data_IF_874435766344
#
_entry.id   IF_874435766344
#
_cell.length_a   1.000
_cell.length_b   1.000
_cell.length_c   1.000
_cell.angle_alpha   90.00
_cell.angle_beta   90.00
_cell.angle_gamma   90.00
#
_symmetry.space_group_name_H-M   'P 1'
#
loop_
_entity.id
_entity.type
_entity.pdbx_description
1 polymer ?
#
# COMPACT_ATOMS: atom_id res chain seq x y z
N UNK A 1 -17.04 1.61 -11.72
CA UNK A 1 -16.03 1.66 -10.87
C UNK A 1 -15.59 0.78 -10.95
N UNK A 2 -15.97 -0.16 -9.85
CA UNK A 2 -16.07 -1.82 -9.20
C UNK A 2 -15.20 -2.27 -10.36
N UNK A 3 -16.35 -2.65 -11.58
CA UNK A 3 -16.32 -3.70 -12.25
C UNK A 3 -15.08 -3.29 -13.86
N UNK A 4 -14.59 -2.36 -13.71
CA UNK A 4 -13.54 -2.15 -14.43
C UNK A 4 -12.00 -2.01 -13.62
N UNK A 5 -12.46 -1.74 -12.23
CA UNK A 5 -11.24 -2.68 -11.36
C UNK A 5 -10.84 -4.18 -11.54
N UNK A 6 -12.08 -4.73 -11.35
CA UNK A 6 -11.96 -6.05 -10.93
C UNK A 6 -11.86 -6.81 -12.64
N UNK A 7 -12.01 -6.17 -13.52
CA UNK A 7 -11.24 -6.81 -14.85
C UNK A 7 -9.73 -6.26 -14.64
N UNK A 8 -9.31 -5.30 -14.31
CA UNK A 8 -8.05 -5.15 -13.94
C UNK A 8 -7.35 -5.77 -12.86
N UNK A 9 -8.16 -6.92 -12.34
CA UNK A 9 -7.78 -7.76 -11.02
C UNK A 9 -7.56 -7.20 -9.60
N UNK A 10 -7.96 -6.21 -10.00
CA UNK A 10 -7.84 -4.92 -8.78
C UNK A 10 -9.10 -5.39 -8.12
N UNK A 11 -9.23 -5.97 -6.71
CA UNK A 11 -10.19 -5.83 -5.76
C UNK A 11 -9.73 -5.63 -4.38
N UNK A 12 -11.07 -5.33 -3.43
CA UNK A 12 -11.15 -4.79 -2.52
C UNK A 12 -10.33 -5.05 -1.38
N UNK A 13 -9.46 -4.57 -0.51
CA UNK A 13 -8.66 -5.01 0.59
C UNK A 13 -9.16 -5.81 1.97
N UNK A 14 -10.41 -5.52 1.74
CA UNK A 14 -11.52 -6.21 2.97
C UNK A 14 -10.71 -7.44 3.47
N UNK A 15 -10.75 -7.58 4.67
CA UNK A 15 -10.83 -8.92 5.53
C UNK A 15 -11.25 -10.33 4.86
N UNK A 16 -12.15 -9.80 4.13
CA UNK A 16 -13.66 -10.92 3.88
C UNK A 16 -13.35 -11.28 2.30
N UNK A 17 -12.49 -10.45 1.91
CA UNK A 17 -12.12 -10.28 0.43
C UNK A 17 -10.91 -11.61 -0.01
N UNK A 18 -10.00 -10.93 1.10
CA UNK A 18 -8.62 -11.24 0.78
C UNK A 18 -8.64 -12.39 1.39
N UNK A 19 -9.60 -13.06 2.06
CA UNK A 19 -9.62 -14.73 2.94
C UNK A 19 -10.49 -14.96 1.47
N UNK A 20 -11.15 -14.95 1.06
CA UNK A 20 -11.90 -15.69 -0.34
C UNK A 20 -10.27 -15.90 -1.47
N UNK A 21 -10.22 -14.36 -1.86
CA UNK A 21 -8.73 -15.07 -2.81
C UNK A 21 -7.75 -15.89 -2.13
N UNK A 22 -7.66 -15.72 -1.15
CA UNK A 22 -6.53 -16.42 -0.05
C UNK A 22 -6.72 -18.53 -0.09
N UNK A 23 -8.23 -18.39 -0.52
CA UNK A 23 -9.08 -19.93 0.02
C UNK A 23 -8.61 -20.36 -1.86
N UNK A 24 -8.50 -19.74 -2.82
CA UNK A 24 -8.39 -20.44 -3.85
C UNK A 24 -6.84 -20.60 -4.52
N UNK A 25 -6.47 -20.02 -3.45
CA UNK A 25 -4.96 -20.95 -4.12
C UNK A 25 -4.05 -19.41 -4.78
N UNK A 26 -5.00 -18.71 -4.86
CA UNK A 26 -4.39 -17.51 -6.01
C UNK A 26 -3.09 -16.61 -5.37
N UNK A 27 -1.77 -15.85 -6.05
CA UNK A 27 -1.30 -14.91 -5.39
C UNK A 27 -2.04 -13.49 -5.41
N UNK A 28 -1.39 -12.91 -4.23
CA UNK A 28 -1.60 -11.74 -4.14
C UNK A 28 -1.30 -10.48 -3.83
N UNK A 29 -1.05 -9.62 -4.50
CA UNK A 29 -0.21 -8.02 -3.98
C UNK A 29 -1.36 -7.17 -3.29
N UNK A 30 -0.50 -6.91 -2.22
CA UNK A 30 -1.21 -6.06 -1.19
C UNK A 30 -0.08 -4.75 -1.04
N UNK A 31 -0.85 -3.49 -1.39
CA UNK A 31 0.09 -2.61 -0.98
C UNK A 31 -0.33 -1.50 0.57
N UNK A 32 0.70 -2.07 1.34
CA UNK A 32 0.60 -1.51 2.59
C UNK A 32 0.25 -0.08 2.72
N UNK A 33 -0.71 0.32 3.52
CA UNK A 33 -1.13 1.50 3.61
C UNK A 33 -1.66 2.52 3.13
N UNK A 34 -1.97 2.13 1.95
CA UNK A 34 -3.03 3.01 1.08
C UNK A 34 -3.20 4.75 1.60
N UNK A 35 -4.46 5.07 1.65
CA UNK A 35 -4.60 6.58 1.59
C UNK A 35 -3.49 7.04 2.71
N UNK A 36 -2.95 6.88 3.81
CA UNK A 36 -2.00 7.16 4.44
C UNK A 36 -1.30 7.66 4.17
N UNK A 37 -0.33 6.75 3.23
CA UNK A 37 0.87 6.89 2.90
C UNK A 37 0.65 8.15 1.70
N UNK A 38 -0.20 7.92 1.09
CA UNK A 38 -0.83 9.06 0.36
C UNK A 38 -0.44 10.64 0.62
N UNK A 39 -1.19 10.63 2.27
CA UNK A 39 -1.12 11.70 3.19
C UNK A 39 0.46 11.73 3.15
N UNK A 40 1.07 11.20 4.00
CA UNK A 40 2.53 11.64 4.30
C UNK A 40 3.29 12.13 3.56
N UNK A 41 2.83 11.35 1.85
CA UNK A 41 3.93 11.59 0.74
C UNK A 41 4.81 13.37 0.88
N UNK A 42 6.19 13.20 0.94
CA UNK A 42 6.62 13.91 0.28
C UNK A 42 7.80 14.23 -0.16
N UNK A 43 8.14 14.98 -1.46
CA UNK A 43 9.21 14.61 -2.51
C UNK A 43 9.85 13.90 -1.96
N UNK A 44 11.18 13.45 -2.67
CA UNK A 44 12.25 13.11 -2.07
C UNK A 44 12.15 12.57 -0.49
N UNK A 45 11.68 11.95 0.18
CA UNK A 45 11.42 11.02 1.59
C UNK A 45 10.26 9.82 1.51
N UNK A 46 11.37 9.02 1.68
CA UNK A 46 10.93 7.62 1.95
C UNK A 46 10.24 7.34 3.38
N UNK A 47 8.67 7.73 3.23
CA UNK A 47 7.07 7.53 4.19
C UNK A 47 6.86 6.17 4.04
N UNK A 48 7.13 5.16 4.74
CA UNK A 48 6.14 3.85 4.41
C UNK A 48 5.39 3.81 5.90
N UNK A 49 3.89 3.35 5.90
CA UNK A 49 3.02 3.27 6.60
C UNK A 49 2.94 2.02 7.15
N UNK A 50 3.63 1.23 7.59
CA UNK A 50 3.32 0.11 7.84
C UNK A 50 3.12 -0.86 9.30
N UNK A 51 3.69 0.10 10.21
CA UNK A 51 4.17 -0.52 11.78
C UNK A 51 2.81 -0.22 12.50
N UNK A 52 1.70 0.16 12.15
CA UNK A 52 0.16 -0.08 12.67
C UNK A 52 -0.52 -1.14 11.65
N UNK A 53 -0.27 -1.66 10.53
CA UNK A 53 -0.86 -2.60 9.93
C UNK A 53 -0.43 -3.67 9.64
N UNK A 54 -0.85 -5.08 11.05
CA UNK A 54 -0.03 -6.27 10.38
C UNK A 54 -1.19 -7.01 10.16
N UNK A 55 -2.49 -7.12 9.91
CA UNK A 55 -3.83 -7.77 9.87
C UNK A 55 -3.59 -8.62 8.62
N UNK A 56 -2.89 -8.05 7.58
CA UNK A 56 -2.56 -9.38 6.04
C UNK A 56 -1.23 -9.93 6.22
N UNK A 57 -0.62 -9.83 7.14
CA UNK A 57 0.33 -10.62 7.72
C UNK A 57 -0.39 -11.69 8.72
N UNK A 58 -1.07 -11.42 9.61
CA UNK A 58 -2.05 -12.78 10.44
C UNK A 58 -2.70 -13.18 9.13
N UNK A 59 -3.54 -12.82 7.69
CA UNK A 59 -4.25 -13.47 7.24
C UNK A 59 -3.10 -14.74 6.48
N UNK A 60 -2.27 -13.91 5.97
CA UNK A 60 -1.11 -14.88 5.34
C UNK A 60 -0.39 -16.03 5.86
N UNK A 61 -0.02 -15.98 7.36
CA UNK A 61 -0.26 -16.93 8.71
C UNK A 61 -1.10 -17.83 8.39
N UNK A 62 -2.35 -17.17 8.32
CA UNK A 62 -3.40 -18.22 8.39
C UNK A 62 -3.59 -19.06 7.37
N UNK A 63 -3.30 -18.90 6.17
CA UNK A 63 -3.39 -19.43 5.19
C UNK A 63 -1.98 -20.59 4.25
N UNK A 64 -1.08 -20.12 5.40
CA UNK A 64 -0.15 -20.88 4.49
C UNK A 64 1.13 -20.07 3.82
N UNK A 65 0.83 -18.55 3.25
CA UNK A 65 1.11 -17.67 2.00
C UNK A 65 2.68 -17.21 2.46
N UNK A 66 3.60 -17.60 1.56
CA UNK A 66 4.95 -16.85 1.67
C UNK A 66 4.44 -15.25 1.44
N UNK A 67 5.50 -14.64 1.89
CA UNK A 67 5.37 -13.25 2.01
C UNK A 67 7.03 -12.75 1.41
N UNK A 68 6.62 -11.73 -0.14
CA UNK A 68 7.62 -11.21 -0.32
C UNK A 68 7.55 -10.08 -0.21
N UNK A 69 8.40 -9.44 0.44
CA UNK A 69 8.34 -7.96 0.09
C UNK A 69 8.64 -7.56 -0.41
N UNK A 70 7.83 -6.46 -1.40
CA UNK A 70 8.75 -5.43 -2.52
C UNK A 70 8.82 -4.12 -2.27
N UNK A 71 9.17 -3.37 -2.79
CA UNK A 71 9.59 -1.76 -2.43
C UNK A 71 9.87 -1.16 -3.68
N UNK A 72 9.90 -0.55 -4.54
CA UNK A 72 10.00 0.52 -5.25
C UNK A 72 10.58 1.88 -5.29
N UNK A 73 11.63 2.28 -5.66
CA UNK A 73 12.57 3.29 -5.12
C UNK A 73 12.07 4.41 -6.32
N UNK A 74 12.20 5.83 -6.37
CA UNK A 74 11.96 6.21 -7.43
C UNK A 74 10.50 7.19 -7.14
N UNK A 75 9.42 5.92 -6.70
CA UNK A 75 8.30 6.47 -6.30
C UNK A 75 7.92 8.08 -5.94
N UNK A 76 9.03 8.45 -4.50
CA UNK A 76 9.08 9.83 -4.00
C UNK A 76 9.69 11.07 -5.08
N UNK A 77 9.68 10.73 -6.11
CA UNK A 77 10.00 11.49 -7.19
C UNK A 77 9.19 12.11 -8.28
N UNK A 78 8.48 11.00 -8.27
CA UNK A 78 6.99 10.91 -9.84
C UNK A 78 5.91 12.11 -9.26
N UNK A 79 6.13 12.69 -8.10
CA UNK A 79 5.36 13.70 -7.83
C UNK A 79 5.56 15.23 -7.26
N UNK A 80 5.02 16.26 -7.59
CA UNK A 80 5.53 17.13 -6.42
C UNK A 80 4.14 17.71 -5.56
N UNK A 81 4.45 17.53 -4.46
CA UNK A 81 3.00 17.50 -3.67
C UNK A 81 3.47 19.02 -2.78
N UNK A 82 2.57 19.93 -2.08
CA UNK A 82 2.68 20.90 -1.85
C UNK A 82 3.09 20.70 -0.16
N UNK A 83 4.57 21.13 0.27
CA UNK A 83 5.17 20.66 1.57
C UNK A 83 4.39 21.56 3.04
N UNK A 84 3.82 22.63 2.30
CA UNK A 84 3.10 23.50 3.62
C UNK A 84 1.61 22.58 4.33
N UNK A 85 1.43 23.10 5.30
CA UNK A 85 0.39 22.93 5.98
C UNK A 85 -0.01 21.20 6.60
N UNK A 86 1.60 20.39 6.41
CA UNK A 86 1.44 18.69 7.44
C UNK A 86 0.25 18.78 8.33
N UNK A 87 0.45 19.94 9.23
CA UNK A 87 -1.01 19.74 10.31
C UNK A 87 -2.14 19.43 9.93
N UNK A 88 -2.54 20.54 9.05
CA UNK A 88 -4.10 20.59 8.42
C UNK A 88 -4.19 19.16 7.30
N UNK A 89 -2.85 19.02 6.95
CA UNK A 89 -2.96 17.54 6.37
C UNK A 89 -3.42 16.34 6.79
N UNK A 90 -2.58 16.48 8.03
CA UNK A 90 -3.12 15.44 8.78
C UNK A 90 -4.40 15.29 9.84
N UNK A 91 -4.74 16.60 9.62
CA UNK A 91 -6.25 16.45 10.19
C UNK A 91 -7.60 16.48 9.62
N UNK A 92 -7.13 16.33 8.11
CA UNK A 92 -8.16 16.37 7.14
C UNK A 92 -8.35 14.69 7.01
N UNK A 93 -7.01 14.15 6.97
CA UNK A 93 -7.31 12.81 6.84
C UNK A 93 -8.25 12.29 7.67
N UNK A 94 -8.12 12.89 8.87
CA UNK A 94 -9.34 11.97 10.36
C UNK A 94 -10.58 12.21 10.00
N UNK A 95 -10.44 13.33 8.62
CA UNK A 95 -12.11 13.28 8.23
C UNK A 95 -12.27 12.96 6.97
N UNK A 96 -11.46 11.80 6.11
CA UNK A 96 -11.24 11.07 5.10
C UNK A 96 -11.38 12.07 3.85
N UNK A 97 -10.67 13.60 4.19
CA UNK A 97 -10.87 14.01 3.23
C UNK A 97 -9.11 14.19 2.92
N UNK A 98 -8.63 13.85 1.45
CA UNK A 98 -7.61 13.96 1.02
C UNK A 98 -7.02 15.47 0.79
N UNK A 99 -6.37 15.46 1.83
CA UNK A 99 -5.70 17.16 1.81
C UNK A 99 -3.90 17.12 1.18
N UNK A 100 -3.82 16.52 0.14
CA UNK A 100 -2.94 16.13 -0.61
C UNK A 100 -3.19 16.70 -2.19
N UNK A 101 -2.70 17.68 -2.76
CA UNK A 101 -2.59 17.84 -4.28
C UNK A 101 -1.49 17.67 -5.22
N UNK A 102 -1.45 16.64 -5.48
CA UNK A 102 -0.26 16.32 -5.86
C UNK A 102 -0.20 16.82 -7.62
N UNK A 103 0.88 17.35 -7.99
CA UNK A 103 1.24 18.19 -9.14
C UNK A 103 2.07 17.25 -9.50
N UNK A 104 1.89 16.51 -10.86
CA UNK A 104 2.57 15.87 -12.02
C UNK A 104 3.00 16.68 -13.55
N UNK A 105 3.12 16.09 -14.38
CA UNK A 105 3.63 16.92 -15.70
C UNK A 105 3.00 18.27 -15.71
N UNK A 106 3.39 19.38 -16.04
CA UNK A 106 3.00 20.72 -16.18
C UNK A 106 2.06 20.75 -17.28
N UNK A 107 2.24 19.92 -18.18
CA UNK A 107 0.89 19.66 -19.55
C UNK A 107 -0.49 18.57 -19.06
N UNK A 108 0.28 17.43 -17.83
CA UNK A 108 -1.03 16.80 -17.43
C UNK A 108 -0.67 16.67 -16.17
N UNK A 109 -1.43 17.45 -15.25
CA UNK A 109 -1.15 17.45 -13.27
C UNK A 109 -1.15 16.28 -12.71
N UNK A 110 -2.47 15.10 -13.27
CA UNK A 110 -2.45 14.41 -12.62
C UNK A 110 -1.37 13.09 -13.16
N UNK A 111 -0.41 13.13 -14.26
CA UNK A 111 0.27 12.09 -14.85
C UNK A 111 1.77 11.84 -14.23
N UNK A 112 2.53 11.08 -13.74
CA UNK A 112 3.78 11.53 -12.77
C UNK A 112 4.96 11.53 -13.69
N UNK A 113 5.95 12.18 -13.07
CA UNK A 113 6.89 12.83 -13.91
C UNK A 113 7.88 11.25 -14.30
N UNK A 114 8.02 11.23 -16.01
CA UNK A 114 8.34 10.33 -16.95
C UNK A 114 10.20 10.40 -16.82
N UNK A 115 10.40 11.46 -16.10
CA UNK A 115 12.20 11.62 -15.77
C UNK A 115 12.68 11.36 -14.40
N UNK A 116 12.35 9.89 -14.30
CA UNK A 116 12.37 9.33 -13.08
C UNK A 116 12.68 7.59 -13.20
N UNK A 117 13.64 7.53 -12.42
CA UNK A 117 14.05 5.77 -12.99
C UNK A 117 13.52 5.24 -11.48
N UNK A 118 12.31 4.18 -11.97
CA UNK A 118 11.58 3.59 -10.95
C UNK A 118 12.34 1.90 -10.60
N UNK A 119 13.05 1.86 -9.75
CA UNK A 119 13.59 0.38 -9.51
C UNK A 119 12.72 -0.02 -8.28
N UNK A 120 12.20 -1.42 -8.83
CA UNK A 120 11.51 -2.27 -7.93
C UNK A 120 12.03 -3.59 -7.64
N UNK A 121 12.75 -3.56 -6.20
CA UNK A 121 13.48 -4.56 -5.46
C UNK A 121 12.55 -5.26 -4.87
N UNK A 122 12.67 -6.78 -5.05
CA UNK A 122 12.36 -8.00 -4.46
C UNK A 122 12.90 -8.16 -3.33
N UNK A 123 12.52 -8.71 -2.16
CA UNK A 123 13.57 -9.36 -1.05
C UNK A 123 12.91 -10.78 -0.84
N UNK A 124 13.85 -11.26 -0.12
CA UNK A 124 13.35 -12.97 0.00
C UNK A 124 12.58 -13.02 0.82
N UNK A 125 11.62 -14.13 0.51
CA UNK A 125 10.46 -14.84 0.85
C UNK A 125 10.56 -14.45 2.61
N UNK A 126 9.73 -14.19 3.21
CA UNK A 126 9.48 -13.80 4.76
C UNK A 126 8.38 -15.70 4.77
N UNK A 127 9.26 -16.74 4.82
CA UNK A 127 8.40 -17.82 5.10
C UNK A 127 7.68 -17.77 5.89
N UNK A 128 6.05 -17.89 6.44
CA UNK A 128 5.49 -18.15 7.78
C UNK A 128 5.29 -19.24 7.70
N UNK A 129 4.77 -20.07 8.53
CA UNK A 129 4.57 -21.88 9.16
C UNK A 129 2.89 -20.63 8.94
N UNK A 130 1.81 -21.87 8.99
CA UNK A 130 0.53 -22.19 9.55
C UNK A 130 0.65 -21.91 10.75
N UNK A 131 0.02 -21.18 11.14
CA UNK A 131 -0.47 -21.01 12.91
C UNK A 131 -1.96 -21.35 12.70
N UNK A 132 -2.60 -21.85 13.58
CA UNK A 132 -3.92 -22.05 14.36
C UNK A 132 -4.52 -20.98 14.13
N UNK A 133 -5.57 -20.81 13.33
CA UNK A 133 -6.63 -19.60 13.16
C UNK A 133 -6.62 -19.32 14.30
N UNK A 134 -6.78 -19.70 15.67
CA UNK A 134 -7.74 -19.32 16.83
C UNK A 134 -6.19 -19.17 17.98
N UNK A 135 -4.94 -19.56 17.22
CA UNK A 135 -3.55 -18.64 18.12
C UNK A 135 -3.78 -17.22 17.95
N UNK A 136 -3.84 -16.63 19.09
CA UNK A 136 -3.60 -15.28 19.68
C UNK A 136 -2.32 -14.59 19.39
N UNK A 137 -2.22 -14.67 17.93
CA UNK A 137 -0.94 -14.19 17.33
C UNK A 137 -0.53 -12.74 17.62
N UNK A 138 0.07 -12.39 18.58
CA UNK A 138 0.86 -10.87 19.09
C UNK A 138 1.90 -10.64 18.14
N UNK A 139 1.51 -9.96 17.58
CA UNK A 139 2.74 -9.27 16.33
C UNK A 139 3.38 -8.27 16.95
N UNK A 140 4.38 -8.88 17.86
CA UNK A 140 5.99 -7.82 18.29
C UNK A 140 6.24 -7.04 17.55
#
# INVERSE_FOLDING_TARGET
MRDVLNWMEFSNSSKTCMQRIMRTGQNLCLLPGGFQVATLYQRGKHRVYIQKRFGFIKLALQHGYNIYPAYTFGEEYTYHAFPYLEWLRLQLNKFWIPGVIFFGIPHCFYLPHSDVDLITVIGKPLQVYAVDPDANLEII
#
